data_IF_605434972682
#
_entry.id   IF_605434972682
#
_cell.length_a   1.000
_cell.length_b   1.000
_cell.length_c   1.000
_cell.angle_alpha   90.00
_cell.angle_beta   90.00
_cell.angle_gamma   90.00
#
_symmetry.space_group_name_H-M   'P 1'
#
loop_
_entity.id
_entity.type
_entity.pdbx_description
1 polymer ?
#
# COMPACT_ATOMS: atom_id res chain seq x y z
N UNK A 1 28.09 29.60 29.38
CA UNK A 1 26.72 29.54 29.11
C UNK A 1 26.40 27.85 29.28
N UNK A 2 25.83 27.72 30.27
CA UNK A 2 24.88 26.02 29.99
C UNK A 2 23.62 26.08 29.49
N UNK A 3 23.92 24.73 28.38
CA UNK A 3 22.86 24.32 27.93
C UNK A 3 22.10 23.44 29.12
N UNK A 4 21.23 23.76 29.38
CA UNK A 4 19.94 22.99 30.37
C UNK A 4 19.21 21.73 29.53
N UNK A 5 19.49 20.78 29.13
CA UNK A 5 18.40 19.92 28.61
C UNK A 5 17.30 19.98 28.90
N UNK A 6 16.21 20.36 28.52
CA UNK A 6 14.34 19.72 29.05
C UNK A 6 14.61 18.42 28.62
N UNK A 7 14.20 17.78 29.27
CA UNK A 7 13.46 16.15 29.10
C UNK A 7 12.39 16.66 28.44
N UNK A 8 12.35 15.89 27.58
CA UNK A 8 11.37 15.85 26.63
C UNK A 8 10.54 14.55 26.69
N UNK A 9 8.61 14.35 27.25
CA UNK A 9 8.46 13.30 27.22
C UNK A 9 8.14 12.42 26.49
N UNK A 10 7.74 11.09 27.28
CA UNK A 10 8.12 10.20 26.09
C UNK A 10 6.59 10.20 25.23
N UNK A 11 6.16 11.20 24.04
CA UNK A 11 5.23 11.81 23.01
C UNK A 11 5.26 10.42 22.06
N UNK A 12 4.21 9.59 22.02
CA UNK A 12 4.01 8.86 20.54
C UNK A 12 4.40 9.62 20.19
N UNK A 13 5.07 9.23 18.86
CA UNK A 13 5.92 9.78 17.76
C UNK A 13 4.86 10.24 16.43
N UNK A 14 3.52 9.79 16.87
CA UNK A 14 2.66 10.70 15.83
C UNK A 14 1.28 10.56 16.92
N UNK A 15 0.36 11.88 17.03
CA UNK A 15 -0.83 11.77 17.41
C UNK A 15 -1.33 12.55 15.99
N UNK A 16 -1.53 11.86 14.69
CA UNK A 16 -1.82 12.62 13.23
C UNK A 16 -3.10 11.96 13.01
N UNK A 17 -4.51 12.67 13.15
CA UNK A 17 -5.23 11.87 12.36
C UNK A 17 -5.19 12.07 10.78
N UNK A 18 -5.07 11.39 10.03
CA UNK A 18 -4.72 11.18 8.55
C UNK A 18 -6.22 11.99 8.20
N UNK A 19 -6.09 12.96 8.00
CA UNK A 19 -7.56 13.74 7.83
C UNK A 19 -7.85 14.18 5.75
N UNK A 20 -8.15 12.62 5.35
CA UNK A 20 -8.31 12.85 4.16
C UNK A 20 -10.29 12.71 4.29
N UNK A 21 -11.47 13.59 4.71
CA UNK A 21 -12.27 12.95 4.70
C UNK A 21 -13.24 12.42 3.98
N UNK A 22 -13.21 12.35 2.66
CA UNK A 22 -14.08 12.11 1.56
C UNK A 22 -13.46 11.49 0.61
N UNK A 23 -11.97 10.90 0.32
CA UNK A 23 -11.60 10.70 -1.00
C UNK A 23 -10.45 9.62 -1.21
N UNK A 24 -10.57 8.72 0.01
CA UNK A 24 -9.99 7.28 0.57
C UNK A 24 -10.32 6.42 -0.36
N UNK A 25 -9.56 5.34 -0.27
CA UNK A 25 -9.97 3.47 -0.70
C UNK A 25 -10.96 3.45 0.12
N UNK A 26 -11.67 2.84 -0.57
CA UNK A 26 -12.91 1.72 0.49
C UNK A 26 -12.04 0.81 0.99
N UNK A 27 -12.15 0.36 2.38
CA UNK A 27 -11.99 -0.74 3.24
C UNK A 27 -12.67 -1.72 2.94
N UNK A 28 -12.77 -3.13 3.45
CA UNK A 28 -13.59 -4.30 3.20
C UNK A 28 -14.52 -4.60 4.63
N UNK A 29 -15.32 -5.22 4.09
CA UNK A 29 -16.32 -5.38 5.44
C UNK A 29 -15.84 -6.03 6.13
N UNK A 30 -15.55 -5.16 7.59
CA UNK A 30 -14.79 -5.65 8.85
C UNK A 30 -15.32 -6.31 10.13
N UNK A 31 -16.94 -6.38 9.69
CA UNK A 31 -17.76 -6.57 10.92
C UNK A 31 -18.05 -7.75 11.23
N UNK A 32 -17.95 -9.29 10.65
CA UNK A 32 -17.52 -10.24 10.62
C UNK A 32 -16.33 -10.61 11.35
N UNK A 33 -15.65 -10.42 11.18
CA UNK A 33 -14.20 -10.56 11.43
C UNK A 33 -14.00 -10.03 12.78
N UNK A 34 -14.67 -8.45 13.52
CA UNK A 34 -14.68 -8.09 14.42
C UNK A 34 -15.52 -8.87 15.70
N UNK A 35 -16.53 -9.58 15.39
CA UNK A 35 -17.71 -9.97 15.56
C UNK A 35 -16.54 -11.66 16.08
N UNK A 36 -16.40 -11.96 14.97
CA UNK A 36 -15.30 -13.57 15.27
C UNK A 36 -14.25 -12.79 16.15
N UNK A 37 -13.69 -11.98 16.37
CA UNK A 37 -12.75 -11.21 17.34
C UNK A 37 -13.19 -11.48 18.72
N UNK A 38 -14.68 -11.31 18.79
CA UNK A 38 -15.49 -10.55 20.27
C UNK A 38 -15.70 -12.14 20.60
N UNK A 39 -15.46 -13.04 19.67
CA UNK A 39 -16.53 -14.28 20.16
C UNK A 39 -15.03 -15.51 20.52
N UNK A 40 -13.94 -15.03 20.03
CA UNK A 40 -12.97 -16.09 19.88
C UNK A 40 -11.75 -15.22 20.53
N UNK A 41 -11.75 -13.93 20.63
CA UNK A 41 -11.13 -13.23 21.79
C UNK A 41 -9.54 -13.51 20.62
N UNK A 42 -9.84 -13.32 19.57
CA UNK A 42 -8.69 -13.45 18.17
C UNK A 42 -8.16 -12.20 17.84
N UNK A 43 -6.75 -11.55 17.72
CA UNK A 43 -6.10 -10.36 17.43
C UNK A 43 -6.35 -10.39 15.87
N UNK A 44 -6.36 -8.95 15.64
CA UNK A 44 -6.55 -8.46 14.31
C UNK A 44 -5.32 -7.68 13.86
N UNK A 45 -4.74 -7.69 12.88
CA UNK A 45 -3.57 -7.43 12.35
C UNK A 45 -3.95 -6.98 10.80
N UNK A 46 -4.16 -5.58 10.95
CA UNK A 46 -4.90 -4.74 9.44
C UNK A 46 -3.58 -4.75 8.36
N UNK A 47 -3.38 -5.56 7.05
CA UNK A 47 -2.32 -4.97 6.42
C UNK A 47 -2.99 -3.94 5.70
N UNK A 48 -2.31 -2.30 5.48
CA UNK A 48 -3.15 -1.58 4.87
C UNK A 48 -1.93 -0.86 4.11
N UNK A 49 -0.71 -1.74 3.27
CA UNK A 49 0.17 -1.45 2.57
C UNK A 49 -0.70 -1.15 1.47
N UNK A 50 -1.94 -1.42 0.73
CA UNK A 50 -2.27 -0.63 -0.20
C UNK A 50 -3.27 0.69 -0.13
N UNK A 51 -3.67 1.17 1.18
CA UNK A 51 -5.27 1.51 2.01
C UNK A 51 -4.66 2.61 2.78
N UNK A 52 -3.16 3.21 2.59
CA UNK A 52 -3.00 4.27 3.64
C UNK A 52 -3.88 5.05 4.21
N UNK A 53 -5.31 5.49 3.46
CA UNK A 53 -6.25 6.53 3.37
C UNK A 53 -7.69 5.56 3.50
N UNK A 54 -7.41 4.66 3.40
CA UNK A 54 -8.90 3.62 3.60
C UNK A 54 -9.71 3.95 4.05
N UNK A 55 -11.18 3.88 4.44
CA UNK A 55 -12.21 4.15 5.20
C UNK A 55 -13.28 2.63 5.11
N UNK A 56 -13.35 2.21 6.48
CA UNK A 56 -14.31 1.32 6.55
C UNK A 56 -16.03 2.00 5.68
N UNK A 57 -16.48 0.50 4.85
CA UNK A 57 -17.60 0.58 4.10
C UNK A 57 -19.18 0.88 4.90
N UNK A 58 -19.03 -0.09 6.06
CA UNK A 58 -20.21 -0.48 6.37
C UNK A 58 -19.95 -0.43 8.07
N UNK A 59 -20.54 -0.07 8.79
CA UNK A 59 -21.44 -1.00 10.13
C UNK A 59 -20.82 -0.14 11.07
N UNK A 60 -20.55 -0.58 12.23
CA UNK A 60 -20.37 0.54 13.39
C UNK A 60 -18.92 1.49 13.47
N UNK A 61 -18.38 0.66 12.47
CA UNK A 61 -16.73 1.51 12.23
C UNK A 61 -16.94 2.43 10.75
N UNK A 62 -18.21 2.33 10.34
CA UNK A 62 -18.35 3.11 8.90
C UNK A 62 -17.65 4.84 8.68
N UNK A 63 -17.05 4.74 7.71
CA UNK A 63 -16.21 6.33 7.63
C UNK A 63 -15.15 6.48 8.61
N UNK A 64 -14.37 5.38 9.32
CA UNK A 64 -13.45 5.53 10.46
C UNK A 64 -12.30 5.11 9.47
N UNK A 65 -11.21 5.68 9.52
CA UNK A 65 -9.73 4.82 9.16
C UNK A 65 -9.30 3.71 9.07
N UNK A 66 -8.87 3.00 8.65
CA UNK A 66 -8.25 1.62 8.53
C UNK A 66 -7.19 2.24 9.27
N UNK A 67 -6.72 1.78 10.97
CA UNK A 67 -6.12 2.32 11.75
C UNK A 67 -6.60 2.14 13.26
N UNK A 68 -8.18 2.26 13.30
CA UNK A 68 -8.96 2.49 14.63
C UNK A 68 -9.47 1.10 15.40
N UNK A 69 -8.85 0.26 14.69
CA UNK A 69 -9.62 -1.47 15.38
C UNK A 69 -8.38 -2.06 16.68
N UNK A 70 -9.34 -2.40 17.89
CA UNK A 70 -7.91 -2.62 18.78
C UNK A 70 -7.21 -4.09 18.41
N UNK A 71 -5.12 -3.42 17.95
CA UNK A 71 -4.97 -4.44 17.00
C UNK A 71 -2.99 -3.87 16.14
N UNK A 72 -3.13 -4.08 15.70
CA UNK A 72 -1.76 -3.98 14.33
C UNK A 72 -2.41 -3.33 13.25
N UNK A 73 -1.58 -2.23 13.12
CA UNK A 73 -2.02 -2.17 11.53
C UNK A 73 -0.86 -1.71 10.69
N UNK A 74 -0.45 -2.26 9.63
CA UNK A 74 0.62 -1.70 9.03
C UNK A 74 0.68 -1.47 7.86
N UNK A 75 1.49 -0.15 7.56
CA UNK A 75 1.81 0.67 6.04
C UNK A 75 2.86 0.42 5.63
N UNK A 76 3.18 0.67 4.29
CA UNK A 76 4.30 0.14 3.57
C UNK A 76 4.65 1.48 2.36
N UNK A 77 5.97 2.11 2.73
CA UNK A 77 6.18 3.32 1.89
C UNK A 77 7.09 3.11 0.97
N UNK A 78 6.48 1.93 -0.07
CA UNK A 78 7.43 1.17 -0.47
C UNK A 78 7.48 2.46 -2.02
N UNK A 79 8.61 2.61 -3.08
CA UNK A 79 8.08 3.37 -4.11
C UNK A 79 6.68 3.32 -5.14
N UNK A 80 6.37 2.44 -4.73
CA UNK A 80 4.57 1.87 -5.53
C UNK A 80 3.56 2.66 -4.60
N UNK A 81 3.82 3.48 -3.73
CA UNK A 81 2.54 3.62 -2.46
C UNK A 81 1.90 4.99 -2.77
N UNK A 82 0.80 5.39 -2.50
CA UNK A 82 0.48 6.54 -2.45
C UNK A 82 1.42 7.70 -1.83
N UNK A 83 2.00 7.01 -0.80
CA UNK A 83 2.95 7.82 -0.07
C UNK A 83 4.30 7.32 0.16
N UNK A 84 5.53 7.80 -0.64
CA UNK A 84 6.73 6.94 -0.38
C UNK A 84 7.86 7.54 0.22
N UNK A 85 8.36 6.34 0.97
CA UNK A 85 10.08 6.82 1.32
C UNK A 85 11.18 6.40 0.45
N UNK A 86 10.86 5.46 -0.49
CA UNK A 86 11.37 4.43 -1.35
C UNK A 86 11.32 3.49 -1.11
N UNK A 87 11.81 3.16 0.03
CA UNK A 87 11.22 2.20 0.89
C UNK A 87 11.31 2.34 2.48
N UNK A 88 10.39 1.40 3.20
CA UNK A 88 9.81 1.55 4.64
C UNK A 88 8.40 1.15 4.94
N UNK A 89 8.11 1.21 6.13
CA UNK A 89 7.19 0.54 6.51
C UNK A 89 6.60 1.88 7.75
N UNK A 90 5.35 1.33 8.37
CA UNK A 90 4.91 1.75 9.68
C UNK A 90 3.84 1.11 10.18
N UNK A 91 4.35 1.33 11.69
CA UNK A 91 3.28 -0.22 12.52
C UNK A 91 2.70 0.71 13.08
N UNK A 92 1.27 1.14 13.23
CA UNK A 92 0.32 1.39 14.13
C UNK A 92 -0.09 0.57 15.04
N UNK A 93 -0.35 0.89 16.81
CA UNK A 93 -1.32 0.45 17.58
C UNK A 93 -2.01 1.22 18.56
N UNK A 94 -3.28 1.01 18.57
CA UNK A 94 -3.94 1.38 19.90
C UNK A 94 -3.86 0.97 21.11
N UNK A 95 -2.88 -0.34 21.38
CA UNK A 95 -2.68 -0.60 22.63
C UNK A 95 -1.46 -0.44 23.52
N UNK A 96 -1.44 0.26 24.17
CA UNK A 96 -0.50 0.90 25.18
C UNK A 96 0.78 0.23 25.27
N UNK A 97 0.85 -1.26 25.16
CA UNK A 97 2.00 -1.90 25.53
C UNK A 97 2.36 -2.46 24.09
N UNK A 98 1.39 -2.63 22.94
CA UNK A 98 1.74 -2.95 21.87
C UNK A 98 3.03 -2.35 20.99
N UNK A 99 2.95 -1.19 20.67
CA UNK A 99 3.68 -0.17 20.46
C UNK A 99 5.52 -0.04 21.01
N UNK A 100 5.79 0.49 21.89
CA UNK A 100 6.68 0.10 22.73
C UNK A 100 7.69 -0.88 22.69
N UNK A 101 6.38 -2.00 22.59
CA UNK A 101 7.30 -3.62 22.40
C UNK A 101 7.81 -3.37 21.09
N UNK A 102 6.82 -3.21 20.12
CA UNK A 102 7.19 -3.44 18.95
C UNK A 102 8.85 -2.40 18.64
N UNK A 103 8.65 -1.25 19.22
CA UNK A 103 9.88 -0.54 19.09
C UNK A 103 11.38 -1.01 19.87
N UNK A 104 10.58 -1.54 21.00
CA UNK A 104 11.86 -2.29 21.36
C UNK A 104 12.60 -3.62 20.80
N UNK A 105 11.55 -4.46 20.03
CA UNK A 105 12.11 -5.65 19.07
C UNK A 105 12.87 -5.12 18.05
N UNK A 106 12.48 -4.15 17.27
CA UNK A 106 13.20 -3.42 15.89
C UNK A 106 13.86 -2.32 16.66
N UNK A 107 14.70 -2.25 17.98
CA UNK A 107 16.18 -1.24 18.17
C UNK A 107 16.53 -2.30 18.60
N UNK A 108 16.74 -3.71 18.17
CA UNK A 108 17.27 -5.07 18.40
C UNK A 108 17.61 -5.15 19.93
N UNK A 109 16.38 -4.76 20.84
CA UNK A 109 16.08 -5.76 21.82
C UNK A 109 17.33 -5.09 23.09
N UNK A 110 17.27 -3.94 22.87
CA UNK A 110 18.59 -3.51 24.31
C UNK A 110 17.39 -3.66 25.46
N UNK A 111 18.66 -3.92 26.55
CA UNK A 111 18.16 -3.67 28.13
C UNK A 111 18.32 -2.22 28.19
N UNK A 112 17.69 -2.22 28.93
CA UNK A 112 17.40 -0.39 30.05
C UNK A 112 19.04 -0.33 30.60
N UNK A 113 19.74 -1.33 31.18
CA UNK A 113 20.55 -0.85 32.26
C UNK A 113 22.29 -0.45 31.72
N UNK A 114 22.43 -1.10 29.93
CA UNK A 114 23.92 -0.58 29.44
C UNK A 114 23.32 -0.88 27.60
N UNK A 115 22.73 -0.92 27.10
CA UNK A 115 22.29 -1.06 25.68
C UNK A 115 22.93 -1.86 24.62
N UNK A 116 24.20 -2.77 26.13
CA UNK A 116 25.01 -3.70 25.05
C UNK A 116 24.31 -5.12 24.89
N UNK A 117 23.70 -5.47 26.43
CA UNK A 117 22.66 -6.83 26.75
C UNK A 117 21.48 -6.62 25.95
N UNK A 118 21.21 -7.63 25.23
CA UNK A 118 19.69 -7.80 24.78
C UNK A 118 18.66 -9.15 25.77
N UNK A 119 17.61 -8.27 25.72
CA UNK A 119 16.84 -9.27 26.88
C UNK A 119 15.79 -10.49 25.97
N UNK A 120 16.00 -10.25 24.62
CA UNK A 120 14.83 -10.61 23.90
C UNK A 120 15.35 -10.92 22.63
N UNK A 121 14.72 -11.65 21.66
CA UNK A 121 15.17 -11.80 19.85
C UNK A 121 14.78 -10.52 19.49
N UNK A 122 15.42 -10.41 18.54
CA UNK A 122 16.20 -9.22 18.13
C UNK A 122 15.66 -8.95 16.54
N UNK A 123 15.55 -7.80 15.50
CA UNK A 123 15.62 -7.40 14.91
C UNK A 123 15.98 -6.27 14.13
N UNK A 124 16.74 -6.20 13.21
CA UNK A 124 16.80 -4.61 12.66
C UNK A 124 15.85 -4.13 11.44
N UNK A 125 14.77 -3.91 11.91
CA UNK A 125 13.97 -3.15 11.00
C UNK A 125 13.50 -1.42 10.94
N UNK A 126 14.49 -0.56 11.48
CA UNK A 126 14.38 0.76 11.59
C UNK A 126 14.76 1.28 10.21
N UNK A 127 13.61 2.21 10.44
CA UNK A 127 13.54 3.23 9.14
C UNK A 127 15.05 4.13 9.30
N UNK A 128 15.85 4.18 8.14
CA UNK A 128 16.54 5.16 7.95
C UNK A 128 16.15 6.87 8.29
N UNK A 129 17.17 7.56 8.84
CA UNK A 129 16.63 8.95 9.01
C UNK A 129 16.24 9.80 7.72
N UNK A 130 17.09 9.43 6.48
CA UNK A 130 16.62 9.93 5.10
C UNK A 130 15.07 9.68 4.82
N UNK A 131 14.99 7.72 4.82
CA UNK A 131 13.85 7.67 4.66
C UNK A 131 12.91 8.32 5.45
N UNK A 132 12.87 7.94 6.91
CA UNK A 132 11.91 9.08 7.48
C UNK A 132 11.64 10.32 7.21
N UNK A 133 12.47 11.31 6.72
CA UNK A 133 12.62 12.40 6.20
C UNK A 133 11.54 12.95 4.93
N UNK A 134 11.88 11.94 3.56
CA UNK A 134 11.02 11.99 3.37
C UNK A 134 9.69 11.31 3.12
N UNK A 135 9.77 10.58 3.96
CA UNK A 135 7.80 10.10 4.52
C UNK A 135 7.35 11.05 5.22
N UNK A 136 7.73 12.06 6.06
CA UNK A 136 7.47 12.96 6.57
C UNK A 136 6.71 14.19 5.44
N UNK A 137 7.48 14.63 4.46
CA UNK A 137 7.75 15.46 3.89
C UNK A 137 6.34 15.00 2.85
N UNK A 138 6.52 13.53 2.47
CA UNK A 138 5.16 12.90 1.72
C UNK A 138 3.84 13.01 2.19
N UNK A 139 3.74 12.65 3.79
CA UNK A 139 2.52 12.80 4.76
C UNK A 139 1.84 14.12 4.75
N UNK A 140 2.92 15.14 4.77
CA UNK A 140 2.55 16.52 4.27
C UNK A 140 1.63 17.02 3.49
N UNK A 141 1.94 16.08 2.28
CA UNK A 141 1.57 16.55 1.21
C UNK A 141 0.15 15.55 0.39
N UNK A 142 -0.36 14.57 1.08
CA UNK A 142 -1.07 13.72 1.42
C UNK A 142 -2.56 14.05 0.49
N UNK A 143 -2.92 15.26 0.79
CA UNK A 143 -4.15 15.50 0.20
C UNK A 143 -4.16 16.06 -1.18
N UNK A 144 -2.71 16.73 -1.55
CA UNK A 144 -2.00 17.35 -3.03
C UNK A 144 -2.16 15.31 -3.37
N UNK A 145 -1.95 14.42 -3.15
CA UNK A 145 -1.44 13.25 -3.86
C UNK A 145 -2.81 12.98 -3.92
N UNK A 146 -3.82 12.73 -2.76
CA UNK A 146 -5.32 12.03 -3.03
C UNK A 146 -6.21 12.75 -3.93
N UNK A 147 -5.88 14.37 -4.13
CA UNK A 147 -6.58 14.85 -5.26
C UNK A 147 -6.24 14.81 -6.42
N UNK A 148 -4.90 14.24 -6.53
CA UNK A 148 -4.25 14.31 -8.13
C UNK A 148 -4.67 12.61 -8.47
N UNK A 149 -5.07 11.60 -7.53
CA UNK A 149 -5.38 10.25 -7.51
C UNK A 149 -6.86 10.09 -7.65
N UNK A 150 -7.76 11.07 -7.23
CA UNK A 150 -9.03 10.53 -7.60
C UNK A 150 -9.42 10.75 -8.80
N UNK A 151 -9.12 11.16 -10.22
CA UNK A 151 -9.77 10.74 -11.76
C UNK A 151 -9.51 9.52 -11.61
N UNK A 152 -8.01 9.00 -11.30
CA UNK A 152 -8.06 7.36 -12.12
C UNK A 152 -8.17 6.70 -10.90
N UNK A 153 -9.04 6.35 -9.98
CA UNK A 153 -9.56 5.80 -9.12
C UNK A 153 -10.98 5.18 -9.20
N UNK A 154 -11.59 5.97 -10.30
CA UNK A 154 -12.85 4.92 -10.66
C UNK A 154 -12.16 4.04 -11.79
N UNK A 155 -11.74 3.81 -12.89
CA UNK A 155 -10.95 2.57 -13.54
C UNK A 155 -9.84 2.13 -13.47
N UNK A 156 -9.74 1.90 -11.92
CA UNK A 156 -7.84 0.54 -11.60
C UNK A 156 -8.74 -0.61 -11.46
N UNK A 157 -9.60 -1.29 -11.17
CA UNK A 157 -9.76 -2.31 -11.38
C UNK A 157 -10.89 -2.61 -12.50
N UNK A 158 -10.49 -2.97 -13.73
CA UNK A 158 -11.95 -4.01 -15.01
C UNK A 158 -11.96 -5.03 -15.35
N UNK A 159 -13.06 -5.42 -14.85
CA UNK A 159 -13.62 -6.82 -15.39
C UNK A 159 -13.79 -7.09 -16.65
N UNK A 160 -13.45 -7.04 -18.05
CA UNK A 160 -14.33 -7.21 -19.49
C UNK A 160 -15.03 -8.52 -19.19
N UNK A 161 -16.09 -7.84 -19.97
CA UNK A 161 -16.76 -8.99 -21.02
C UNK A 161 -17.09 -10.11 -21.14
N UNK A 162 -17.56 -11.45 -21.04
CA UNK A 162 -17.14 -12.78 -21.16
C UNK A 162 -16.98 -12.72 -22.48
N UNK A 163 -16.90 -12.30 -23.99
CA UNK A 163 -16.58 -12.18 -24.76
C UNK A 163 -15.12 -11.49 -25.39
N UNK A 164 -14.57 -11.16 -24.29
CA UNK A 164 -13.11 -10.39 -24.45
C UNK A 164 -12.22 -11.22 -24.30
N UNK A 165 -10.66 -11.25 -25.14
CA UNK A 165 -10.11 -11.62 -24.83
C UNK A 165 -9.57 -11.69 -23.82
N UNK A 166 -8.68 -12.72 -23.59
CA UNK A 166 -7.77 -13.37 -22.21
C UNK A 166 -7.53 -12.04 -21.32
N UNK A 167 -7.34 -11.93 -20.36
CA UNK A 167 -6.97 -10.88 -19.87
C UNK A 167 -4.96 -10.91 -19.40
N UNK A 168 -4.35 -12.17 -20.10
CA UNK A 168 -3.12 -12.12 -20.59
C UNK A 168 -2.95 -11.13 -21.43
N UNK A 169 -3.85 -11.63 -22.80
CA UNK A 169 -3.66 -10.79 -24.26
C UNK A 169 -4.40 -9.46 -24.36
N UNK A 170 -5.01 -9.08 -23.50
CA UNK A 170 -5.33 -7.42 -22.92
C UNK A 170 -4.66 -7.28 -22.75
N UNK A 171 -3.94 -7.50 -21.60
CA UNK A 171 -2.80 -6.45 -20.37
C UNK A 171 -1.61 -6.61 -21.92
N UNK A 172 -0.95 -7.72 -22.44
CA UNK A 172 -0.32 -7.82 -23.31
C UNK A 172 -0.33 -6.53 -24.55
N UNK A 173 -1.79 -6.25 -24.97
CA UNK A 173 -1.83 -5.32 -25.73
C UNK A 173 -2.16 -3.75 -25.22
N UNK A 174 -2.27 -3.80 -24.48
CA UNK A 174 -2.53 -2.36 -23.42
C UNK A 174 -0.75 -2.31 -23.03
N UNK A 175 -0.14 -2.88 -23.13
CA UNK A 175 1.39 -2.61 -23.00
C UNK A 175 2.25 -2.57 -24.23
N UNK A 176 1.68 -2.79 -25.17
CA UNK A 176 2.57 -3.33 -26.57
C UNK A 176 2.10 -1.22 -26.52
N UNK A 177 0.70 -0.84 -26.69
CA UNK A 177 0.40 0.69 -26.59
C UNK A 177 1.18 1.50 -25.39
N UNK A 178 1.72 1.11 -25.04
CA UNK A 178 2.33 2.03 -23.85
C UNK A 178 1.33 2.31 -22.78
N UNK A 179 -0.05 1.58 -22.67
CA UNK A 179 -0.41 1.71 -21.44
C UNK A 179 0.12 0.30 -20.58
N UNK A 180 0.08 1.12 -19.18
CA UNK A 180 0.36 0.08 -18.31
C UNK A 180 -0.38 -0.54 -17.76
N UNK A 181 -0.92 -1.94 -18.08
CA UNK A 181 -1.64 -2.89 -17.18
C UNK A 181 -1.03 -3.87 -16.48
N UNK A 182 -1.76 -4.86 -15.64
CA UNK A 182 -0.97 -5.97 -14.75
C UNK A 182 -2.67 -6.35 -14.39
N UNK A 183 -1.91 -8.00 -14.05
CA UNK A 183 -2.91 -8.71 -13.41
C UNK A 183 -2.95 -8.24 -12.29
N UNK A 184 -4.00 -9.04 -11.66
CA UNK A 184 -4.07 -8.99 -9.95
C UNK A 184 -2.98 -9.70 -9.59
N UNK A 185 -3.03 -9.63 -7.91
CA UNK A 185 -2.09 -10.78 -7.55
C UNK A 185 -2.33 -11.74 -7.44
N UNK A 186 -2.03 -12.76 -7.90
CA UNK A 186 -2.47 -14.64 -8.13
C UNK A 186 -2.79 -14.82 -6.81
N UNK A 187 -3.86 -15.62 -6.20
CA UNK A 187 -4.24 -16.00 -4.81
C UNK A 187 -2.66 -16.74 -4.56
N UNK A 188 -2.90 -16.88 -3.00
CA UNK A 188 -1.59 -17.62 -2.05
C UNK A 188 -1.97 -18.79 -2.48
N UNK A 189 -2.93 -19.52 -2.33
CA UNK A 189 -2.60 -21.20 -2.83
C UNK A 189 -2.60 -21.57 -3.82
N UNK A 190 -2.37 -20.50 -4.80
CA UNK A 190 -2.22 -20.91 -6.60
C UNK A 190 -0.34 -21.25 -6.33
N UNK A 191 0.40 -20.44 -5.37
CA UNK A 191 1.65 -20.15 -5.01
C UNK A 191 2.59 -21.84 -4.88
N UNK A 192 3.61 -21.92 -5.25
CA UNK A 192 4.13 -23.18 -5.15
C UNK A 192 4.43 -23.35 -3.56
N UNK A 193 4.55 -22.96 -2.42
CA UNK A 193 4.78 -22.14 -1.04
C UNK A 193 3.75 -22.59 -0.44
N UNK A 194 2.66 -22.58 -1.09
CA UNK A 194 1.41 -22.59 -0.23
C UNK A 194 0.86 -23.56 -0.91
N UNK A 195 0.95 -24.05 -1.88
CA UNK A 195 0.04 -25.40 -2.56
C UNK A 195 -0.05 -26.54 -1.63
N UNK A 196 0.46 -26.52 -0.90
CA UNK A 196 0.23 -27.80 0.52
C UNK A 196 -0.76 -27.27 1.39
N UNK A 197 -0.87 -26.22 1.53
CA UNK A 197 -1.61 -25.49 2.90
C UNK A 197 -3.15 -25.71 2.46
N UNK A 198 -3.75 -26.41 3.57
CA UNK A 198 -5.43 -26.37 3.78
C UNK A 198 -6.14 -25.03 3.12
N UNK A 199 -6.72 -25.58 2.16
CA UNK A 199 -7.27 -24.91 1.43
C UNK A 199 -8.92 -24.55 1.76
N UNK A 200 -9.72 -23.42 1.94
CA UNK A 200 -10.82 -22.96 2.68
C UNK A 200 -11.62 -21.81 1.56
N UNK A 201 -12.46 -22.50 0.82
CA UNK A 201 -13.00 -21.87 -0.48
C UNK A 201 -11.80 -21.49 -1.27
N UNK A 202 -11.94 -20.46 -2.17
CA UNK A 202 -11.40 -19.45 -2.98
C UNK A 202 -11.62 -19.58 -4.62
N UNK A 203 -12.72 -20.56 -4.93
CA UNK A 203 -13.37 -20.23 -6.41
C UNK A 203 -13.94 -19.17 -6.64
N UNK A 204 -13.93 -18.12 -6.24
CA UNK A 204 -14.22 -16.48 -6.31
C UNK A 204 -13.22 -15.26 -6.34
N UNK A 205 -12.09 -15.49 -5.80
CA UNK A 205 -10.71 -15.25 -5.65
C UNK A 205 -10.26 -15.75 -7.25
N UNK A 206 -10.11 -17.24 -7.37
CA UNK A 206 -9.38 -17.43 -8.25
C UNK A 206 -10.58 -16.78 -9.66
N UNK A 207 -11.54 -16.96 -10.11
CA UNK A 207 -12.89 -16.51 -11.12
C UNK A 207 -12.12 -14.62 -11.04
N UNK A 208 -12.47 -13.83 -10.19
CA UNK A 208 -11.48 -12.31 -10.28
C UNK A 208 -10.35 -12.74 -10.55
N UNK A 209 -8.77 -13.31 -10.15
CA UNK A 209 -7.69 -13.22 -10.63
C UNK A 209 -7.50 -13.37 -12.16
N UNK A 210 -8.65 -14.47 -12.49
CA UNK A 210 -8.23 -14.59 -14.20
C UNK A 210 -9.58 -14.07 -15.13
N UNK A 211 -10.24 -13.15 -14.34
CA UNK A 211 -11.09 -11.89 -14.91
C UNK A 211 -10.80 -10.45 -14.88
N UNK A 212 -10.00 -10.53 -13.44
CA UNK A 212 -9.81 -8.71 -13.46
C UNK A 212 -8.31 -8.10 -13.64
N UNK A 213 -8.18 -7.22 -14.43
CA UNK A 213 -6.74 -6.42 -14.56
C UNK A 213 -7.48 -5.42 -13.59
N UNK A 214 -5.48 -4.96 -13.66
CA UNK A 214 -5.52 -3.67 -12.78
C UNK A 214 -4.64 -2.29 -13.64
N UNK A 215 -5.41 -1.63 -14.21
CA UNK A 215 -4.91 -0.04 -15.11
C UNK A 215 -3.85 0.47 -14.11
N UNK A 216 -3.09 1.49 -14.52
CA UNK A 216 -2.16 1.97 -13.71
C UNK A 216 -2.60 3.19 -13.26
N UNK A 217 -2.83 3.54 -11.52
CA UNK A 217 -3.07 4.76 -10.93
C UNK A 217 -2.25 6.22 -11.40
N UNK A 218 -2.48 6.87 -12.45
CA UNK A 218 -1.57 8.13 -12.65
C UNK A 218 -2.08 8.91 -11.34
N UNK A 219 -1.06 8.97 -10.69
CA UNK A 219 -1.16 10.54 -10.17
C UNK A 219 -0.07 12.11 -10.50
N UNK A 220 0.27 11.82 -11.74
CA UNK A 220 0.59 12.94 -12.57
C UNK A 220 -0.14 12.56 -13.68
N UNK A 221 -0.01 14.62 -13.56
CA UNK A 221 -1.19 14.74 -15.30
C UNK A 221 -0.19 14.44 -16.63
N UNK A 222 -0.32 13.51 -17.22
CA UNK A 222 -0.46 13.69 -18.63
C UNK A 222 -0.92 14.82 -19.41
N UNK A 223 -0.39 15.92 -19.14
CA UNK A 223 -0.50 16.90 -19.67
C UNK A 223 0.13 16.43 -21.20
N UNK A 224 -0.78 15.97 -22.29
CA UNK A 224 -0.52 16.20 -23.59
C UNK A 224 0.69 17.19 -23.77
N UNK A 225 1.74 17.12 -23.98
CA UNK A 225 2.61 18.58 -23.95
C UNK A 225 2.21 18.82 -25.45
N UNK A 226 1.36 20.14 -25.82
CA UNK A 226 1.63 20.69 -26.48
C UNK A 226 3.05 21.51 -26.78
N UNK A 227 4.00 21.02 -27.28
CA UNK A 227 5.15 21.67 -27.29
C UNK A 227 5.01 22.29 -28.27
N UNK A 228 5.09 24.14 -28.04
CA UNK A 228 4.79 24.96 -29.26
C UNK A 228 5.84 24.67 -30.56
N UNK A 229 5.31 24.32 -31.58
CA UNK A 229 6.04 23.82 -32.88
C UNK A 229 6.72 22.55 -32.75
N UNK A 230 5.76 21.66 -33.19
CA UNK A 230 6.36 20.29 -34.28
C UNK A 230 4.97 19.26 -34.58
N UNK A 231 4.38 19.92 -36.04
CA UNK A 231 4.10 18.97 -36.30
C UNK A 231 4.31 17.09 -36.42
N UNK A 232 3.78 16.31 -35.97
CA UNK A 232 4.20 14.95 -36.22
C UNK A 232 3.21 14.10 -36.88
N UNK A 233 2.48 14.25 -38.03
CA UNK A 233 2.02 13.15 -38.73
C UNK A 233 2.82 11.89 -38.05
N UNK A 234 2.20 10.94 -37.77
CA UNK A 234 2.60 9.61 -37.50
C UNK A 234 3.13 8.99 -38.87
N UNK A 235 3.64 8.74 -39.21
CA UNK A 235 4.50 7.42 -40.61
C UNK A 235 4.67 6.84 -40.01
N UNK A 236 3.80 5.41 -40.55
CA UNK A 236 3.92 4.12 -40.38
C UNK A 236 5.77 3.49 -40.34
N UNK A 237 5.99 3.10 -40.13
CA UNK A 237 6.95 2.07 -39.48
C UNK A 237 6.64 1.55 -40.74
N UNK A 238 7.88 1.65 -41.39
CA UNK A 238 8.12 1.27 -43.20
C UNK A 238 8.71 -0.29 -43.11
N UNK A 239 8.49 -1.01 -43.49
CA UNK A 239 9.11 -2.52 -43.93
C UNK A 239 10.47 -2.33 -43.64
N UNK A 240 11.27 -3.47 -42.94
CA UNK A 240 12.58 -4.05 -43.11
C UNK A 240 12.80 -4.60 -44.45
N UNK A 241 13.74 -4.13 -44.96
CA UNK A 241 15.09 -5.02 -45.84
C UNK A 241 16.02 -4.65 -45.90
N UNK A 242 17.10 -5.60 -46.64
CA UNK A 242 17.96 -6.54 -45.67
C UNK A 242 19.46 -6.79 -45.80
N UNK A 243 20.45 -6.95 -44.90
CA UNK A 243 21.87 -7.71 -44.81
C UNK A 243 22.77 -6.90 -46.12
N UNK A 244 23.81 -6.00 -45.93
CA UNK A 244 25.43 -6.54 -45.93
C UNK A 244 26.33 -5.32 -46.36
N UNK A 245 27.69 -4.86 -45.08
CA UNK A 245 28.63 -5.79 -45.63
C UNK A 245 29.45 -5.71 -44.22
#
# INVERSE_FOLDING_TARGET
MRWRARAVPPRCMWRGRLTGAERGKLGAEIEPVLELRHRFGIRVVEDATGAHTARWRSGAVKGRQVSNIRGFVCFSFNGNKLITSGSGGMLVSNDAASAPRARHLVNQAKSADDGYMRDEIRYNYRMSHLAAAVGVAQVEQLDSFLARAAPSRWLYSVMPGDEAASVVDLVRGLNARGIQGRRLWSPLLRRRTYVSCERLGGAVADDIYQRVLSLAQLGGRHRRGTRPGGDRTLQPVGAAQPTLQ
#
